data_IF_586085677594
#
_entry.id   IF_586085677594
#
_cell.length_a   1.000
_cell.length_b   1.000
_cell.length_c   1.000
_cell.angle_alpha   90.00
_cell.angle_beta   90.00
_cell.angle_gamma   90.00
#
_symmetry.space_group_name_H-M   'P 1'
#
loop_
_entity.id
_entity.type
_entity.pdbx_description
1 polymer ?
#
# COMPACT_ATOMS: atom_id res chain seq x y z
N UNK A 1 4.21 -1.49 9.90
CA UNK A 1 4.84 -2.26 9.02
C UNK A 1 4.25 -1.11 7.50
N UNK A 2 4.88 -0.99 6.68
CA UNK A 2 4.86 0.10 5.55
C UNK A 2 3.99 -0.92 4.51
N UNK A 3 3.25 -0.46 3.96
CA UNK A 3 2.22 -1.08 3.01
C UNK A 3 2.25 -0.81 1.63
N UNK A 4 2.88 -1.02 0.76
CA UNK A 4 3.29 -0.65 -0.30
C UNK A 4 2.61 -1.11 -1.50
N UNK A 5 2.00 -2.32 -1.50
CA UNK A 5 1.82 -3.22 -2.83
C UNK A 5 0.27 -3.93 -2.13
N UNK A 6 -0.26 -4.49 -3.15
CA UNK A 6 -1.46 -5.72 -2.62
C UNK A 6 -1.09 -6.67 -2.15
N UNK A 7 0.13 -7.49 -2.22
CA UNK A 7 0.57 -8.81 -1.56
C UNK A 7 1.31 -8.22 -0.17
N UNK A 8 1.36 -7.05 0.53
CA UNK A 8 1.48 -6.67 1.46
C UNK A 8 0.51 -6.35 2.16
N UNK A 9 -0.83 -5.99 1.55
CA UNK A 9 -1.89 -5.54 1.94
C UNK A 9 -2.62 -6.13 2.24
N UNK A 10 -2.70 -8.01 2.08
CA UNK A 10 -3.15 -9.20 1.71
C UNK A 10 -2.98 -9.72 3.00
N UNK A 11 -1.00 -9.67 3.39
CA UNK A 11 -0.45 -10.30 4.17
C UNK A 11 -1.15 -9.23 5.46
N UNK A 12 -1.02 -8.15 5.26
CA UNK A 12 -1.69 -6.87 7.01
C UNK A 12 -2.80 -7.74 7.02
N UNK A 13 -3.96 -7.47 5.85
CA UNK A 13 -5.20 -8.32 6.58
C UNK A 13 -5.33 -9.61 7.29
N UNK A 14 -4.63 -10.36 7.27
CA UNK A 14 -4.52 -11.35 7.37
C UNK A 14 -3.57 -11.85 9.04
N UNK A 15 -3.02 -10.89 9.01
CA UNK A 15 -1.97 -10.58 10.88
C UNK A 15 -3.30 -9.58 10.96
N UNK A 16 -3.98 -8.60 10.80
CA UNK A 16 -4.90 -8.29 11.63
C UNK A 16 -5.92 -9.08 12.13
N UNK A 17 -6.25 -10.01 11.61
CA UNK A 17 -7.48 -10.91 11.70
C UNK A 17 -7.30 -11.64 12.86
N UNK A 18 -5.73 -12.59 12.98
CA UNK A 18 -5.11 -13.36 13.65
C UNK A 18 -4.58 -12.16 15.25
N UNK A 19 -4.29 -11.11 14.90
CA UNK A 19 -4.18 -10.08 16.32
C UNK A 19 -5.53 -9.80 17.04
N UNK A 20 -6.57 -9.76 16.06
CA UNK A 20 -7.78 -9.33 16.87
C UNK A 20 -8.77 -10.59 17.41
N UNK A 21 -8.47 -11.51 17.03
CA UNK A 21 -8.68 -12.92 17.59
C UNK A 21 -7.49 -13.17 19.33
N UNK A 22 -6.85 -12.40 18.74
CA UNK A 22 -5.38 -12.79 20.33
C UNK A 22 -5.89 -11.76 21.14
N UNK A 23 -6.41 -10.55 20.56
CA UNK A 23 -7.11 -9.47 21.74
C UNK A 23 -8.42 -9.75 22.55
N UNK A 24 -8.91 -10.14 21.72
CA UNK A 24 -10.41 -11.28 22.21
C UNK A 24 -10.20 -12.12 23.58
N UNK A 25 -8.89 -12.94 22.71
CA UNK A 25 -8.74 -13.78 23.99
C UNK A 25 -8.44 -13.46 24.87
N UNK A 26 -7.63 -12.56 24.94
CA UNK A 26 -6.40 -12.06 26.30
C UNK A 26 -7.50 -11.38 27.43
N UNK A 27 -9.11 -10.69 26.64
CA UNK A 27 -10.11 -10.50 27.23
C UNK A 27 -11.18 -11.14 28.10
N UNK A 28 -11.21 -12.67 27.33
CA UNK A 28 -11.94 -13.70 28.12
C UNK A 28 -11.24 -14.22 28.85
N UNK A 29 -10.25 -15.05 28.56
CA UNK A 29 -9.52 -15.98 29.07
C UNK A 29 -8.41 -15.68 30.35
N UNK A 30 -7.95 -14.54 29.80
CA UNK A 30 -6.24 -13.78 30.32
C UNK A 30 -6.63 -12.66 31.62
N UNK A 31 -7.11 -12.58 32.92
CA UNK A 31 -7.35 -11.66 34.03
C UNK A 31 -6.31 -11.45 34.33
N UNK A 32 -5.05 -12.12 34.13
CA UNK A 32 -3.95 -11.76 34.42
C UNK A 32 -2.93 -11.61 33.49
N UNK A 33 -3.48 -11.56 32.26
CA UNK A 33 -2.43 -10.66 31.29
C UNK A 33 -2.54 -8.83 31.57
N UNK A 34 -0.39 -9.22 31.41
CA UNK A 34 -0.31 -7.90 32.14
C UNK A 34 -1.19 -6.22 31.40
N UNK A 35 -1.35 -5.56 32.17
CA UNK A 35 -2.31 -4.33 31.15
C UNK A 35 -1.16 -4.08 30.07
N UNK A 36 -0.04 -4.09 30.60
CA UNK A 36 1.32 -3.00 29.66
C UNK A 36 1.44 -4.07 28.17
N UNK A 37 1.07 -5.38 28.10
CA UNK A 37 0.94 -5.98 26.81
C UNK A 37 -0.25 -5.57 26.26
N UNK A 38 -1.58 -5.94 26.77
CA UNK A 38 -2.59 -5.61 26.05
C UNK A 38 -2.42 -4.04 25.46
N UNK A 39 -2.08 -3.22 25.95
CA UNK A 39 -1.55 -1.79 25.48
C UNK A 39 -0.93 -2.15 24.26
N UNK A 40 0.08 -2.90 24.68
CA UNK A 40 1.10 -2.80 23.43
C UNK A 40 0.81 -3.68 21.90
N UNK A 41 -0.18 -4.90 22.31
CA UNK A 41 -1.00 -5.34 21.62
C UNK A 41 -1.92 -4.66 20.80
N UNK A 42 -2.46 -3.84 21.30
CA UNK A 42 -3.18 -2.97 20.79
C UNK A 42 -2.54 -2.09 19.89
N UNK A 43 -1.82 -0.87 20.20
CA UNK A 43 -1.02 -0.07 19.91
C UNK A 43 -0.60 -0.75 18.61
N UNK A 44 -0.16 -1.81 18.64
CA UNK A 44 0.40 -2.25 16.93
C UNK A 44 -0.54 -2.36 16.44
N UNK A 45 -1.56 -3.37 17.16
CA UNK A 45 -3.09 -3.76 16.31
C UNK A 45 -3.24 -1.97 15.42
N UNK A 46 -4.04 -1.67 16.19
CA UNK A 46 -3.95 0.02 15.47
C UNK A 46 -2.93 0.75 14.19
N UNK A 47 -1.79 0.88 14.77
CA UNK A 47 -1.03 1.05 13.91
C UNK A 47 -0.63 0.39 12.36
N UNK A 48 -1.03 -1.33 12.37
CA UNK A 48 -0.97 -2.29 11.09
C UNK A 48 -2.62 -1.47 10.37
N UNK A 49 -3.53 -1.45 11.13
CA UNK A 49 -4.81 -0.99 10.53
C UNK A 49 -4.27 0.26 9.88
N UNK A 50 -4.31 1.48 10.42
CA UNK A 50 -3.97 2.64 10.32
C UNK A 50 -3.50 2.35 8.76
N UNK A 51 -2.21 1.76 9.04
CA UNK A 51 -1.40 1.51 7.16
C UNK A 51 -1.60 1.01 6.16
N UNK A 52 -3.14 -0.23 6.62
CA UNK A 52 -4.08 -0.49 5.73
C UNK A 52 -4.90 0.41 5.09
N UNK A 53 -5.28 1.39 6.14
CA UNK A 53 -5.96 2.42 5.63
C UNK A 53 -5.76 3.40 4.88
N UNK A 54 -4.41 4.22 5.11
CA UNK A 54 -3.52 4.64 4.29
C UNK A 54 -3.41 4.11 2.58
N UNK A 55 -3.61 2.86 2.67
CA UNK A 55 -2.91 2.36 1.19
C UNK A 55 -4.50 2.11 0.63
N UNK A 56 -5.39 1.31 1.24
CA UNK A 56 -6.76 1.62 0.44
C UNK A 56 -7.26 2.66 0.33
N UNK A 57 -7.09 4.06 0.68
CA UNK A 57 -7.41 5.59 0.71
C UNK A 57 -6.38 5.81 -0.53
N UNK A 58 -5.17 5.90 -0.78
CA UNK A 58 -4.39 6.04 -1.88
C UNK A 58 -4.64 5.13 -3.01
N UNK A 59 -5.35 3.69 -3.08
CA UNK A 59 -5.89 3.39 -4.25
C UNK A 59 -7.26 3.43 -4.71
N UNK A 60 -8.13 4.13 -3.44
CA UNK A 60 -9.07 4.76 -4.21
C UNK A 60 -9.06 6.00 -5.01
N UNK A 61 -8.39 6.66 -4.20
CA UNK A 61 -7.67 8.39 -5.29
C UNK A 61 -7.27 7.79 -6.32
N UNK A 62 -6.37 7.21 -6.17
CA UNK A 62 -5.82 6.51 -8.24
C UNK A 62 -6.87 6.32 -9.16
N UNK A 63 -8.23 5.99 -8.38
CA UNK A 63 -9.38 5.29 -8.95
C UNK A 63 -10.54 6.38 -9.49
N UNK A 64 -10.44 7.33 -7.98
CA UNK A 64 -11.49 8.90 -8.12
C UNK A 64 -10.76 9.52 -7.91
N UNK A 65 -9.64 10.34 -8.62
CA UNK A 65 -9.19 11.73 -7.97
C UNK A 65 -9.90 12.39 -6.89
N UNK A 66 -11.09 12.86 -7.33
CA UNK A 66 -12.23 13.88 -6.50
C UNK A 66 -11.92 13.53 -5.20
N UNK A 67 -11.66 12.01 -4.40
CA UNK A 67 -11.68 12.30 -3.36
C UNK A 67 -10.59 12.60 -2.40
N UNK A 68 -9.33 12.98 -3.24
CA UNK A 68 -8.41 13.90 -2.27
C UNK A 68 -8.46 14.51 -1.84
N UNK A 69 -9.52 15.80 -2.19
CA UNK A 69 -9.84 17.01 -1.98
C UNK A 69 -11.03 16.50 -0.73
N UNK A 70 -11.85 15.41 -0.61
CA UNK A 70 -12.39 15.14 0.59
C UNK A 70 -11.82 14.50 1.61
N UNK A 71 -11.04 13.87 1.23
CA UNK A 71 -10.28 12.97 2.04
C UNK A 71 -9.45 14.30 2.72
N UNK A 72 -8.65 15.05 2.47
CA UNK A 72 -7.84 16.45 2.81
C UNK A 72 -8.92 16.96 3.98
N UNK A 73 -10.24 17.30 3.51
CA UNK A 73 -11.20 17.91 4.29
C UNK A 73 -11.51 17.40 5.89
N UNK A 74 -11.42 15.85 5.68
CA UNK A 74 -11.66 15.15 7.04
C UNK A 74 -10.69 14.84 7.64
N UNK A 75 -9.41 15.47 7.10
CA UNK A 75 -8.29 15.07 7.85
C UNK A 75 -8.00 13.13 7.37
N UNK A 76 -8.13 12.68 6.60
CA UNK A 76 -7.77 11.88 7.04
C UNK A 76 -6.17 11.14 5.43
N UNK A 77 -5.15 10.76 6.29
CA UNK A 77 -4.36 10.40 5.53
C UNK A 77 -3.85 9.62 4.52
N UNK A 78 -3.30 9.90 3.08
CA UNK A 78 -2.99 8.88 2.44
C UNK A 78 -1.60 9.21 1.90
N UNK A 79 -0.82 7.85 1.26
CA UNK A 79 -0.20 8.39 0.58
C UNK A 79 -0.17 7.71 -0.85
N UNK A 80 0.24 8.93 -1.55
CA UNK A 80 0.10 8.97 -3.36
C UNK A 80 1.10 7.77 -3.40
N UNK A 81 0.77 6.48 -4.12
CA UNK A 81 1.76 5.74 -5.07
C UNK A 81 2.67 6.37 -5.87
N UNK A 82 3.69 6.23 -6.14
CA UNK A 82 5.09 7.07 -6.53
C UNK A 82 4.72 7.02 -8.31
N UNK A 83 4.74 7.87 -9.44
CA UNK A 83 4.21 7.83 -10.81
C UNK A 83 4.93 6.45 -10.67
N UNK A 84 4.32 6.05 -11.56
CA UNK A 84 4.87 4.84 -13.00
C UNK A 84 6.02 5.62 -13.88
N UNK A 85 7.14 5.60 -13.94
CA UNK A 85 7.90 5.80 -14.35
C UNK A 85 7.84 5.26 -16.24
N UNK A 86 7.01 5.66 -16.42
CA UNK A 86 6.53 4.96 -17.84
C UNK A 86 8.22 4.91 -18.62
N UNK A 87 8.65 3.53 -19.10
CA UNK A 87 9.98 3.82 -19.98
C UNK A 87 9.91 4.70 -21.26
N UNK A 88 10.66 5.64 -21.11
CA UNK A 88 10.72 6.20 -23.09
C UNK A 88 10.61 5.17 -24.03
N UNK A 89 9.48 5.50 -24.86
CA UNK A 89 9.93 4.80 -26.11
C UNK A 89 11.14 4.78 -26.82
N UNK A 90 11.39 3.52 -27.03
CA UNK A 90 12.88 3.10 -27.47
C UNK A 90 12.81 3.81 -28.65
N UNK A 91 13.56 5.08 -29.07
CA UNK A 91 13.53 5.33 -30.71
C UNK A 91 14.60 4.15 -31.39
N UNK A 92 13.81 3.95 -32.21
CA UNK A 92 14.16 2.41 -32.98
C UNK A 92 15.16 3.14 -33.79
N UNK A 93 16.39 2.76 -34.26
CA UNK A 93 17.91 2.69 -34.66
C UNK A 93 17.16 3.23 -36.45
N UNK A 94 17.32 4.37 -37.19
CA UNK A 94 16.92 4.88 -38.52
C UNK A 94 17.08 2.93 -39.27
N UNK A 95 16.03 3.16 -39.96
CA UNK A 95 16.48 2.05 -41.51
C UNK A 95 17.87 2.25 -41.92
N UNK A 96 19.02 1.77 -41.87
CA UNK A 96 19.89 1.75 -42.36
C UNK A 96 19.45 1.57 -44.08
N UNK A 97 20.22 2.99 -44.49
CA UNK A 97 19.80 2.64 -46.06
C UNK A 97 20.97 1.86 -46.65
N UNK A 98 20.57 0.73 -46.99
CA UNK A 98 21.04 -0.16 -48.08
C UNK A 98 21.90 0.57 -49.48
N UNK A 99 23.30 0.68 -49.24
CA UNK A 99 23.85 1.87 -50.40
C UNK A 99 24.32 0.46 -51.44
N UNK A 100 22.93 -0.41 -51.85
CA UNK A 100 23.48 -1.35 -53.47
C UNK A 100 22.89 -0.90 -54.26
N UNK A 101 23.66 0.31 -54.54
CA UNK A 101 23.84 0.55 -56.10
C UNK A 101 25.05 1.81 -56.43
N UNK A 102 25.78 1.06 -56.88
CA UNK A 102 26.89 1.54 -57.70
C UNK A 102 27.83 0.44 -58.19
N UNK A 103 26.83 -0.22 -58.99
CA UNK A 103 27.78 -1.46 -59.85
C UNK A 103 28.05 -0.23 -61.53
N UNK A 104 28.81 0.59 -61.28
CA UNK A 104 29.33 1.04 -63.30
C UNK A 104 30.69 1.07 -62.77
#
# INVERSE_FOLDING_TARGET
MIIRDDVHYEKGLKWLAGEAERLEELEIHDKLARPEWKAELLINYNKAEGNLLMYQRAKNVLAYPELKTEYREIGWAFEEPAPEIVPEPIALPAPIANNWLNED
#
